data_IF_373387555873
#
_entry.id   IF_373387555873
#
_cell.length_a   1.000
_cell.length_b   1.000
_cell.length_c   1.000
_cell.angle_alpha   90.00
_cell.angle_beta   90.00
_cell.angle_gamma   90.00
#
_symmetry.space_group_name_H-M   'P 1'
#
loop_
_entity.id
_entity.type
_entity.pdbx_description
1 polymer ?
#
# COMPACT_ATOMS: atom_id res chain seq x y z
N UNK A 1 -1.25 76.91 12.78
CA UNK A 1 -0.68 76.86 11.77
C UNK A 1 -0.40 75.27 11.90
N UNK A 2 -0.44 73.78 11.81
CA UNK A 2 -0.02 72.79 11.69
C UNK A 2 1.42 72.99 10.70
N UNK A 3 2.22 72.16 10.54
CA UNK A 3 3.17 71.47 9.15
C UNK A 3 3.71 70.09 10.42
N UNK A 4 2.84 69.18 9.80
CA UNK A 4 3.33 67.72 10.35
C UNK A 4 4.89 67.56 9.63
N UNK A 5 5.49 66.52 9.68
CA UNK A 5 5.97 65.39 8.35
C UNK A 5 7.33 64.56 9.62
N UNK A 6 6.78 63.51 9.91
CA UNK A 6 7.03 61.87 9.26
C UNK A 6 8.51 61.52 9.49
N UNK A 7 8.50 60.90 10.38
CA UNK A 7 9.45 59.84 10.45
C UNK A 7 9.24 58.43 10.00
N UNK A 8 9.52 57.43 9.33
CA UNK A 8 9.34 56.46 8.47
C UNK A 8 9.99 55.61 9.26
N UNK A 9 9.24 54.72 10.08
CA UNK A 9 9.44 53.26 10.35
C UNK A 9 9.39 52.21 9.17
N UNK A 10 10.85 51.76 9.24
CA UNK A 10 11.24 50.92 8.47
C UNK A 10 10.84 49.64 8.53
N UNK A 11 10.07 49.23 8.12
CA UNK A 11 9.75 47.32 7.95
C UNK A 11 10.84 46.57 7.17
N UNK A 12 11.62 45.99 8.31
CA UNK A 12 12.54 45.05 7.23
C UNK A 12 11.30 43.69 6.94
N UNK A 13 11.08 43.12 5.93
CA UNK A 13 10.94 42.32 5.66
C UNK A 13 11.60 41.09 5.04
N UNK A 14 11.37 40.43 6.15
CA UNK A 14 12.35 38.56 6.23
C UNK A 14 11.84 38.10 4.95
N UNK A 15 12.25 37.69 4.39
CA UNK A 15 11.95 36.52 3.25
C UNK A 15 11.96 35.36 3.92
N UNK A 16 10.54 34.74 4.23
CA UNK A 16 10.07 33.35 4.55
C UNK A 16 10.55 32.02 3.38
N UNK A 17 11.73 31.87 3.86
CA UNK A 17 12.39 30.38 2.86
C UNK A 17 11.23 29.47 2.94
N UNK A 18 10.03 29.54 1.77
CA UNK A 18 9.13 28.63 1.81
C UNK A 18 9.96 27.23 1.99
N UNK A 19 10.34 26.83 2.70
CA UNK A 19 10.62 24.80 2.86
C UNK A 19 9.43 24.32 1.88
N UNK A 20 10.40 23.43 1.04
CA UNK A 20 9.44 22.35 0.03
C UNK A 20 8.79 22.09 1.10
N UNK A 21 7.61 21.96 0.58
CA UNK A 21 6.21 21.15 1.54
C UNK A 21 6.69 19.71 1.16
N UNK A 22 6.88 18.81 2.27
CA UNK A 22 7.21 17.16 2.14
C UNK A 22 5.63 16.79 1.73
N UNK A 23 5.48 16.03 0.52
CA UNK A 23 4.61 15.67 0.11
C UNK A 23 4.18 15.18 0.87
N UNK A 24 2.86 15.58 1.82
CA UNK A 24 2.17 14.49 2.42
C UNK A 24 1.82 13.36 1.95
N UNK A 25 1.99 12.31 2.95
CA UNK A 25 2.15 10.85 2.38
C UNK A 25 0.35 10.96 2.03
N UNK A 26 -0.14 10.84 0.90
CA UNK A 26 -1.28 10.95 1.15
C UNK A 26 -2.12 9.73 1.23
N UNK A 27 -2.00 9.06 2.57
CA UNK A 27 -2.44 8.06 2.79
C UNK A 27 -3.70 7.81 2.40
N UNK A 28 -3.56 6.60 1.37
CA UNK A 28 -4.81 6.13 0.48
C UNK A 28 -6.24 5.73 1.71
N UNK A 29 -7.20 6.44 1.72
CA UNK A 29 -7.98 5.95 2.20
C UNK A 29 -8.39 4.16 2.11
N UNK A 30 -8.77 3.28 3.11
CA UNK A 30 -9.01 2.19 3.10
C UNK A 30 -10.43 2.00 1.61
N UNK A 31 -9.78 0.98 0.59
CA UNK A 31 -10.28 1.22 -0.55
C UNK A 31 -10.44 -0.57 -0.89
N UNK A 32 -11.96 -1.06 -0.32
CA UNK A 32 -12.68 -2.58 -0.84
C UNK A 32 -12.45 -3.11 -1.83
N UNK A 33 -11.75 -4.58 -1.93
CA UNK A 33 -11.77 -5.04 -3.36
C UNK A 33 -13.04 -6.33 -3.22
N UNK A 34 -13.39 -6.83 -4.34
CA UNK A 34 -14.46 -7.75 -4.26
C UNK A 34 -13.63 -8.90 -4.91
N UNK A 35 -13.60 -10.02 -4.00
CA UNK A 35 -13.34 -11.55 -4.47
C UNK A 35 -13.57 -11.43 -6.20
N UNK A 36 -12.92 -12.31 -6.70
CA UNK A 36 -12.93 -12.47 -7.83
C UNK A 36 -12.88 -11.48 -9.04
N UNK A 37 -12.98 -10.44 -8.82
CA UNK A 37 -12.93 -9.20 -8.94
C UNK A 37 -10.86 -9.08 -10.07
N UNK A 38 -10.97 -8.78 -10.83
CA UNK A 38 -9.56 -7.89 -11.33
C UNK A 38 -8.72 -6.83 -10.63
N UNK A 39 -8.07 -7.36 -10.26
CA UNK A 39 -7.36 -5.71 -9.69
C UNK A 39 -5.66 -5.54 -9.89
N UNK A 40 -5.04 -4.21 -9.55
CA UNK A 40 -3.78 -3.85 -10.08
C UNK A 40 -3.01 -3.58 -8.89
N UNK A 41 -1.94 -4.26 -8.81
CA UNK A 41 -1.36 -4.37 -7.32
C UNK A 41 -0.09 -3.13 -8.27
N UNK A 42 0.55 -2.65 -7.01
CA UNK A 42 1.31 -1.38 -7.42
C UNK A 42 2.23 -1.06 -6.31
N UNK A 43 3.83 -1.49 -6.52
CA UNK A 43 4.65 -0.77 -5.66
C UNK A 43 5.55 -0.38 -5.94
N UNK A 44 6.74 0.47 -5.04
CA UNK A 44 7.84 0.96 -5.35
C UNK A 44 8.76 -0.42 -4.92
N UNK A 45 9.70 -0.56 -5.65
CA UNK A 45 10.59 -2.00 -5.51
C UNK A 45 12.61 -1.29 -4.81
N UNK A 46 12.94 -1.79 -4.48
CA UNK A 46 14.53 -1.21 -3.90
C UNK A 46 15.00 -0.63 -4.70
N UNK A 47 15.19 -0.96 -6.11
CA UNK A 47 15.61 0.10 -7.14
C UNK A 47 14.85 1.71 -7.44
N UNK A 48 13.52 1.68 -6.67
CA UNK A 48 13.37 3.29 -6.76
C UNK A 48 12.11 3.40 -7.90
N UNK A 49 11.28 1.52 -8.46
CA UNK A 49 11.09 1.65 -9.23
C UNK A 49 9.67 1.44 -9.82
N UNK A 50 8.85 1.90 -9.99
CA UNK A 50 7.48 1.58 -10.07
C UNK A 50 6.65 0.44 -10.36
N UNK A 51 6.54 -0.58 -9.94
CA UNK A 51 5.94 -2.20 -10.16
C UNK A 51 4.65 -2.01 -10.45
N UNK A 52 4.02 -2.62 -11.33
CA UNK A 52 2.77 -3.22 -11.41
C UNK A 52 2.34 -4.40 -11.72
N UNK A 53 1.59 -5.41 -11.36
CA UNK A 53 0.85 -6.51 -11.75
C UNK A 53 -0.84 -6.38 -11.29
N UNK A 54 -1.11 -7.09 -12.86
CA UNK A 54 -2.39 -7.00 -12.29
C UNK A 54 -3.17 -8.85 -12.50
N UNK A 55 -3.80 -9.04 -11.20
CA UNK A 55 -4.81 -10.08 -11.19
C UNK A 55 -5.89 -10.34 -10.45
N UNK A 56 -6.39 -11.75 -9.87
CA UNK A 56 -7.66 -11.64 -9.25
C UNK A 56 -7.33 -11.31 -8.01
N UNK A 57 -8.22 -11.07 -7.52
CA UNK A 57 -8.61 -11.03 -5.94
C UNK A 57 -9.21 -12.11 -5.53
N UNK A 58 -8.67 -12.82 -4.23
CA UNK A 58 -8.66 -13.86 -3.66
C UNK A 58 -7.97 -15.04 -4.67
N UNK A 59 -7.21 -14.63 -5.34
CA UNK A 59 -6.22 -15.62 -5.96
C UNK A 59 -5.87 -16.52 -4.65
N UNK A 60 -4.78 -18.01 -5.13
CA UNK A 60 -4.27 -18.69 -4.56
C UNK A 60 -2.93 -19.04 -5.03
N UNK A 61 -1.86 -18.37 -4.42
CA UNK A 61 -0.61 -18.68 -5.10
C UNK A 61 0.25 -19.75 -4.57
N UNK A 62 -0.15 -20.33 -3.41
CA UNK A 62 0.46 -21.12 -2.10
C UNK A 62 1.44 -20.34 -1.89
N UNK A 63 2.94 -20.72 -1.59
CA UNK A 63 3.97 -20.52 -1.44
C UNK A 63 4.87 -19.97 -2.12
N UNK A 64 5.44 -18.78 -2.00
CA UNK A 64 6.41 -17.87 -2.77
C UNK A 64 7.38 -18.30 -3.66
N UNK A 65 8.40 -17.95 -3.98
CA UNK A 65 9.28 -18.67 -5.00
C UNK A 65 10.72 -19.29 -3.94
N UNK A 66 10.59 -18.64 -3.14
CA UNK A 66 10.97 -19.31 -1.74
C UNK A 66 10.53 -20.20 -0.82
N UNK A 67 9.24 -20.90 -1.47
CA UNK A 67 8.44 -21.93 -0.31
C UNK A 67 7.96 -21.74 0.99
N UNK A 68 7.99 -19.99 1.06
CA UNK A 68 7.79 -19.28 2.47
C UNK A 68 6.55 -19.03 1.93
N UNK A 69 5.66 -18.60 3.18
CA UNK A 69 4.54 -17.80 3.20
C UNK A 69 3.18 -18.17 2.90
N UNK A 70 2.16 -17.85 2.91
CA UNK A 70 0.71 -18.13 2.68
C UNK A 70 0.69 -17.14 1.74
N UNK A 71 0.21 -17.07 0.54
CA UNK A 71 -0.25 -16.29 -0.49
C UNK A 71 -2.00 -16.85 -1.20
N UNK A 72 -2.36 -17.24 -0.28
CA UNK A 72 -3.63 -17.83 -0.51
C UNK A 72 -4.51 -16.55 -0.13
N UNK A 73 -5.63 -16.33 -0.89
CA UNK A 73 -6.53 -15.52 -0.86
C UNK A 73 -5.94 -13.94 -1.03
N UNK A 74 -5.25 -13.51 -1.56
CA UNK A 74 -4.43 -12.62 -2.10
C UNK A 74 -5.36 -10.73 -2.38
N UNK A 75 -4.78 -10.41 -1.69
CA UNK A 75 -5.92 -9.03 -1.61
C UNK A 75 -6.52 -9.21 -0.06
N UNK A 76 -6.87 -10.49 0.97
CA UNK A 76 -6.72 -10.12 2.28
C UNK A 76 -5.85 -9.48 2.72
N UNK A 77 -6.30 -8.59 3.74
CA UNK A 77 -5.68 -8.43 5.09
C UNK A 77 -4.99 -9.39 5.90
N UNK A 78 -3.79 -9.87 6.03
CA UNK A 78 -3.31 -10.88 6.60
C UNK A 78 -2.74 -11.55 5.91
N UNK A 79 -2.08 -13.21 6.76
CA UNK A 79 -0.98 -14.15 5.86
C UNK A 79 -2.54 -15.30 5.34
N UNK A 80 -2.64 -15.28 4.26
CA UNK A 80 -3.14 -16.54 3.53
C UNK A 80 -4.60 -16.26 3.78
N UNK A 81 -5.30 -17.15 3.77
CA UNK A 81 -6.62 -17.34 3.47
C UNK A 81 -7.04 -17.66 5.45
N UNK A 82 -5.97 -18.70 6.21
CA UNK A 82 -6.45 -19.10 7.77
C UNK A 82 -5.81 -17.91 8.55
N UNK A 83 -4.46 -17.43 8.17
CA UNK A 83 -3.62 -16.61 8.80
C UNK A 83 -4.24 -15.36 9.75
N UNK A 84 -3.88 -14.86 10.52
CA UNK A 84 -4.12 -13.97 11.46
C UNK A 84 -4.69 -12.71 10.91
N UNK A 85 -5.53 -12.31 11.10
CA UNK A 85 -6.39 -10.52 10.29
C UNK A 85 -7.22 -10.50 11.84
N UNK A 86 -7.74 -9.20 11.33
CA UNK A 86 -8.88 -8.43 12.01
C UNK A 86 -10.26 -9.07 10.80
N UNK A 87 -10.52 -10.17 10.52
CA UNK A 87 -11.89 -10.78 9.42
C UNK A 87 -11.22 -10.36 8.64
N UNK A 88 -12.26 -10.79 7.23
CA UNK A 88 -11.61 -11.66 6.37
C UNK A 88 -11.94 -10.11 5.18
N UNK A 89 -10.89 -9.07 5.78
CA UNK A 89 -11.12 -7.49 4.69
C UNK A 89 -10.28 -7.57 3.71
N UNK A 90 -10.75 -7.78 2.62
CA UNK A 90 -10.28 -7.37 1.19
C UNK A 90 -9.90 -5.69 0.95
N UNK A 91 -8.95 -5.71 0.77
CA UNK A 91 -8.39 -4.21 0.28
C UNK A 91 -7.00 -3.85 -0.83
N UNK A 92 -7.19 -2.81 -1.51
CA UNK A 92 -6.34 -2.60 -2.57
C UNK A 92 -4.57 -3.05 -2.09
N UNK A 93 -4.56 -2.05 -0.91
CA UNK A 93 -3.40 -1.90 -0.35
C UNK A 93 -2.62 -3.35 0.07
N UNK A 94 -3.57 -4.09 0.80
CA UNK A 94 -3.15 -5.33 1.46
C UNK A 94 -3.31 -6.03 -0.10
N UNK A 95 -3.94 -6.05 -1.04
CA UNK A 95 -3.73 -6.70 -2.64
C UNK A 95 -2.41 -6.17 -3.29
N UNK A 96 -1.84 -5.19 -3.35
CA UNK A 96 -1.21 -4.34 -3.51
C UNK A 96 0.60 -5.26 -2.99
N UNK A 97 0.12 -5.53 -1.40
CA UNK A 97 1.63 -5.77 -0.62
C UNK A 97 1.71 -7.52 -0.81
N UNK A 98 0.32 -8.14 -0.97
CA UNK A 98 0.79 -9.71 -1.23
C UNK A 98 1.23 -10.03 -2.28
N UNK A 99 0.78 -9.30 -3.55
CA UNK A 99 1.78 -9.50 -4.68
C UNK A 99 3.17 -8.98 -4.99
N UNK A 100 3.30 -8.25 -4.43
CA UNK A 100 4.64 -7.92 -4.08
C UNK A 100 5.71 -8.73 -3.39
N UNK A 101 5.15 -9.02 -1.98
CA UNK A 101 5.62 -9.94 -1.32
C UNK A 101 5.89 -11.18 -1.95
N UNK A 102 4.82 -12.17 -2.59
CA UNK A 102 4.68 -12.88 -3.18
C UNK A 102 6.17 -13.07 -4.60
N UNK A 103 6.33 -11.82 -5.95
CA UNK A 103 7.09 -12.15 -5.84
C UNK A 103 8.28 -11.69 -5.92
N UNK A 104 8.83 -10.91 -4.95
CA UNK A 104 10.19 -10.88 -4.01
C UNK A 104 10.56 -11.38 -3.11
N UNK A 105 9.73 -12.39 -2.77
CA UNK A 105 10.23 -13.16 -1.48
C UNK A 105 10.30 -12.46 -0.20
N UNK A 106 9.73 -11.63 -0.37
CA UNK A 106 9.75 -10.35 1.06
C UNK A 106 9.70 -10.87 1.98
N UNK A 107 10.84 -10.11 3.31
CA UNK A 107 10.31 -10.62 4.67
C UNK A 107 11.00 -9.73 5.30
N UNK A 108 10.31 -9.82 6.54
CA UNK A 108 10.64 -8.55 7.53
C UNK A 108 9.74 -7.43 7.86
N UNK A 109 8.12 -7.41 7.03
CA UNK A 109 7.39 -6.33 7.18
C UNK A 109 8.09 -5.06 6.33
N UNK A 110 7.72 -4.07 7.08
CA UNK A 110 8.12 -2.63 6.65
C UNK A 110 9.58 -2.27 6.70
N UNK A 111 10.47 -2.89 6.70
CA UNK A 111 11.92 -3.00 6.69
C UNK A 111 12.32 -3.99 5.33
N UNK A 112 11.45 -4.67 4.48
CA UNK A 112 11.42 -5.07 3.25
C UNK A 112 11.87 -4.75 2.46
N UNK A 113 13.25 -4.53 1.69
CA UNK A 113 13.30 -3.40 0.85
C UNK A 113 12.73 -2.90 -0.40
N UNK A 114 11.76 -3.84 -0.82
CA UNK A 114 11.19 -4.22 -1.64
C UNK A 114 9.52 -4.23 -1.78
N UNK A 115 9.02 -4.54 -0.38
CA UNK A 115 7.52 -4.38 0.09
C UNK A 115 6.92 -3.50 0.86
N UNK A 116 8.41 -3.21 1.58
CA UNK A 116 7.86 -2.35 3.27
C UNK A 116 7.23 -1.31 3.09
N UNK A 117 7.24 -0.25 1.80
CA UNK A 117 6.57 0.51 1.73
C UNK A 117 4.85 0.35 1.48
N UNK A 118 5.14 -1.51 0.69
CA UNK A 118 3.45 -1.44 0.69
C UNK A 118 2.74 -2.47 1.79
N UNK A 119 3.84 -3.15 2.37
CA UNK A 119 3.36 -2.94 3.61
C UNK A 119 2.99 -2.13 5.01
N UNK A 120 3.86 -1.03 4.67
CA UNK A 120 3.27 -0.14 5.38
C UNK A 120 1.40 0.97 4.83
N UNK A 121 1.96 0.38 3.83
CA UNK A 121 0.42 1.04 3.17
C UNK A 121 -0.85 0.17 3.78
N UNK A 122 -0.44 -1.15 4.24
CA UNK A 122 -1.69 -1.53 3.82
C UNK A 122 -1.68 -1.81 5.64
N UNK A 123 -1.14 -1.38 6.37
CA UNK A 123 -1.44 -0.99 8.01
C UNK A 123 -2.81 -0.76 8.23
N UNK A 124 -3.39 0.39 7.79
CA UNK A 124 -4.32 0.98 7.93
C UNK A 124 -5.59 0.26 7.16
N UNK A 125 -5.45 -0.56 6.50
CA UNK A 125 -5.76 -1.62 6.00
C UNK A 125 -6.63 -2.78 6.55
N UNK A 126 -5.60 -3.05 6.76
CA UNK A 126 -5.75 -4.01 8.27
C UNK A 126 -6.19 -3.94 9.68
N UNK A 127 -6.17 -2.84 9.97
CA UNK A 127 -6.40 -2.22 11.49
C UNK A 127 -8.21 -1.97 11.06
N UNK A 128 -8.07 -0.84 9.93
CA UNK A 128 -9.92 -1.00 9.56
C UNK A 128 -10.30 -1.17 8.34
N UNK A 129 -9.86 -2.48 7.30
CA UNK A 129 -10.57 -3.03 6.11
C UNK A 129 -11.95 -3.48 6.64
N UNK A 130 -11.90 -3.90 8.08
CA UNK A 130 -13.36 -4.92 8.46
C UNK A 130 -14.27 -3.70 8.48
N UNK A 131 -13.70 -2.70 9.30
CA UNK A 131 -14.85 -1.64 9.78
C UNK A 131 -15.18 -1.07 9.22
N UNK A 132 -14.32 -0.75 7.76
CA UNK A 132 -14.84 0.27 6.44
C UNK A 132 -15.42 -0.65 5.31
N UNK A 133 -16.40 -2.30 6.16
CA UNK A 133 -17.16 -2.99 5.58
C UNK A 133 -16.62 -4.10 4.02
N UNK A 134 -15.10 -3.66 3.78
CA UNK A 134 -14.49 -4.94 3.14
C UNK A 134 -14.71 -6.20 3.15
N UNK A 135 -15.21 -6.64 4.52
CA UNK A 135 -15.30 -8.39 5.01
C UNK A 135 -15.86 -8.82 3.46
N UNK A 136 -15.50 -9.82 3.36
CA UNK A 136 -15.58 -10.94 2.52
C UNK A 136 -15.81 -12.37 2.84
N UNK A 137 -16.42 -13.10 2.32
CA UNK A 137 -15.89 -14.18 2.25
C UNK A 137 -14.95 -15.00 1.85
N UNK A 138 -14.01 -15.37 2.36
CA UNK A 138 -12.95 -15.93 1.21
C UNK A 138 -12.87 -17.33 1.00
N UNK A 139 -12.82 -17.36 -0.27
CA UNK A 139 -12.59 -18.24 -1.66
C UNK A 139 -11.83 -20.10 -1.16
N UNK A 140 -12.67 -20.52 -1.67
CA UNK A 140 -11.64 -22.22 -1.53
C UNK A 140 -11.31 -22.29 -2.85
N UNK A 141 -9.97 -21.78 -3.35
CA UNK A 141 -9.50 -22.03 -4.75
C UNK A 141 -8.39 -23.03 -4.62
N UNK A 142 -8.21 -23.81 -5.34
CA UNK A 142 -7.08 -24.59 -5.54
C UNK A 142 -5.77 -23.73 -5.93
N UNK A 143 -4.89 -24.47 -5.30
CA UNK A 143 -3.52 -23.51 -5.66
C UNK A 143 -2.86 -23.15 -7.32
N UNK A 144 -2.95 -21.96 -7.98
CA UNK A 144 -2.89 -21.90 -9.36
C UNK A 144 -1.64 -20.87 -9.33
N UNK A 145 -0.38 -21.21 -9.53
CA UNK A 145 0.88 -19.83 -9.52
C UNK A 145 0.62 -18.76 -11.00
N UNK A 146 0.69 -17.89 -11.20
CA UNK A 146 0.77 -17.00 -12.13
C UNK A 146 1.79 -17.31 -12.74
N UNK A 147 1.32 -16.91 -14.26
CA UNK A 147 2.18 -17.59 -15.12
C UNK A 147 2.88 -16.00 -15.95
N UNK A 148 2.38 -14.98 -15.90
CA UNK A 148 3.18 -13.29 -15.97
C UNK A 148 3.60 -13.11 -14.64
N UNK A 149 4.97 -11.83 -14.96
CA UNK A 149 5.59 -11.06 -14.00
C UNK A 149 5.39 -9.87 -13.98
N UNK A 150 5.55 -9.23 -12.38
CA UNK A 150 5.38 -7.77 -12.64
C UNK A 150 6.41 -7.32 -13.73
N UNK A 151 5.72 -5.66 -14.36
CA UNK A 151 6.81 -4.80 -15.08
C UNK A 151 6.54 -3.38 -14.29
N UNK A 152 8.11 -3.47 -14.41
CA UNK A 152 8.51 -2.30 -13.01
C UNK A 152 9.07 -1.29 -14.07
N UNK A 153 9.09 -0.28 -14.27
CA UNK A 153 9.74 1.01 -14.71
C UNK A 153 10.34 2.12 -14.26
#
# INVERSE_FOLDING_TARGET
>A
MLSQYVTLLAVYLMPVLAAPQAQGLHKRAVSCLSVGATATARWTNAAGQNCTFTGVVGSNYGANGAGAGDYSCNGRCGAGCTGSSVGNAYTQDCFSHDICSYFNNASGGASDPNCGAAYNAAVDDTAFGTLNGCGRTNPSNAVSKPSTRPVCQ
#
